data_IF_762713584129
#
_entry.id   IF_762713584129
#
_cell.length_a   1.000
_cell.length_b   1.000
_cell.length_c   1.000
_cell.angle_alpha   90.00
_cell.angle_beta   90.00
_cell.angle_gamma   90.00
#
_symmetry.space_group_name_H-M   'P 1'
#
loop_
_entity.id
_entity.type
_entity.pdbx_description
1 polymer ?
#
# COMPACT_ATOMS: atom_id res chain seq x y z
N UNK A 1 3.43 21.20 -17.61
CA UNK A 1 3.47 22.72 -15.90
C UNK A 1 2.56 21.88 -15.12
N UNK A 2 0.95 22.25 -15.54
CA UNK A 2 0.07 21.94 -15.12
C UNK A 2 -0.54 20.34 -14.21
N UNK A 3 -0.14 19.07 -15.19
CA UNK A 3 0.27 17.72 -14.79
C UNK A 3 1.09 17.14 -13.60
N UNK A 4 2.14 18.10 -13.07
CA UNK A 4 2.78 17.72 -12.08
C UNK A 4 2.21 18.20 -11.05
N UNK A 5 1.74 19.78 -10.98
CA UNK A 5 1.48 20.21 -10.19
C UNK A 5 -0.06 19.15 -9.44
N UNK A 6 -0.99 19.14 -10.41
CA UNK A 6 -1.59 18.14 -10.01
C UNK A 6 -1.25 16.82 -8.90
N UNK A 7 -0.73 16.25 -9.72
CA UNK A 7 -0.44 14.63 -9.19
C UNK A 7 0.50 14.84 -8.03
N UNK A 8 1.07 15.62 -7.46
CA UNK A 8 1.43 16.68 -6.37
C UNK A 8 0.52 17.05 -5.15
N UNK A 9 -0.56 17.60 -6.05
CA UNK A 9 -1.94 17.80 -4.80
C UNK A 9 -2.41 16.28 -4.74
N UNK A 10 -2.40 15.45 -5.68
CA UNK A 10 -2.90 14.19 -5.34
C UNK A 10 -2.20 13.24 -4.71
N UNK A 11 -1.04 13.42 -4.85
CA UNK A 11 -0.14 12.46 -3.76
C UNK A 11 0.11 13.18 -2.14
N UNK A 12 -0.46 14.43 -2.07
CA UNK A 12 -0.28 15.09 -1.17
C UNK A 12 -1.67 14.78 0.25
N UNK A 13 -2.93 15.06 -1.21
CA UNK A 13 -4.30 14.63 -0.38
C UNK A 13 -4.47 12.83 -0.08
N UNK A 14 -4.08 12.32 -0.95
CA UNK A 14 -3.70 10.61 -0.64
C UNK A 14 -2.93 10.81 0.99
N UNK A 15 -1.59 11.34 0.78
CA UNK A 15 -0.76 10.97 2.08
C UNK A 15 -1.71 11.83 3.12
N UNK A 16 -2.22 13.04 3.45
CA UNK A 16 -2.87 12.98 4.26
C UNK A 16 -4.08 12.11 4.97
N UNK A 17 -5.14 11.81 3.51
CA UNK A 17 -6.09 10.40 3.89
C UNK A 17 -5.75 9.42 4.49
N UNK A 18 -4.61 8.96 4.38
CA UNK A 18 -3.46 8.04 4.85
C UNK A 18 -3.29 7.58 6.06
N UNK A 19 -2.63 9.20 6.31
CA UNK A 19 -2.60 9.34 7.65
C UNK A 19 -3.57 10.08 8.81
N UNK A 20 -5.00 10.01 8.25
CA UNK A 20 -6.24 10.39 8.90
C UNK A 20 -6.57 8.87 9.34
N UNK A 21 -6.41 7.52 7.79
CA UNK A 21 -7.17 6.32 7.96
C UNK A 21 -6.37 5.74 9.25
N UNK A 22 -4.85 6.13 9.21
CA UNK A 22 -3.96 5.27 10.20
C UNK A 22 -4.37 5.94 11.53
N UNK A 23 -4.73 6.99 11.79
CA UNK A 23 -4.50 8.12 13.21
C UNK A 23 -5.89 7.66 13.37
N UNK A 24 -6.88 7.16 12.77
CA UNK A 24 -8.22 6.65 13.29
C UNK A 24 -8.04 4.82 13.19
N UNK A 25 -7.63 4.19 12.86
CA UNK A 25 -7.16 2.54 13.02
C UNK A 25 -6.30 2.64 14.23
N UNK A 26 -5.05 3.48 14.50
CA UNK A 26 -4.39 3.54 16.15
C UNK A 26 -5.44 4.05 17.20
N UNK A 27 -6.40 5.20 16.60
CA UNK A 27 -7.29 5.58 17.43
C UNK A 27 -8.20 4.27 18.27
N UNK A 28 -8.74 3.43 16.69
CA UNK A 28 -9.80 2.42 17.08
C UNK A 28 -8.79 1.30 18.32
N UNK A 29 -7.82 1.30 17.66
CA UNK A 29 -7.08 -0.09 18.99
C UNK A 29 -6.85 0.15 19.62
N UNK A 30 -6.45 1.48 19.69
CA UNK A 30 -6.10 1.90 21.27
C UNK A 30 -7.76 1.99 22.12
N UNK A 31 -8.93 3.06 21.46
CA UNK A 31 -9.99 2.80 21.91
C UNK A 31 -10.45 1.15 22.77
N UNK A 32 -10.56 0.40 21.11
CA UNK A 32 -10.61 -1.26 21.84
C UNK A 32 -9.68 -1.71 22.69
N UNK A 33 -8.46 -1.69 22.62
CA UNK A 33 -6.68 -1.70 24.02
C UNK A 33 -8.00 -1.45 25.42
N UNK A 34 -8.52 0.03 25.40
CA UNK A 34 -8.35 0.51 26.81
C UNK A 34 -9.67 0.31 26.89
N UNK A 35 -10.49 -0.18 26.42
CA UNK A 35 -12.28 -0.02 26.63
C UNK A 35 -12.87 -1.59 27.63
N UNK A 36 -11.94 -2.55 26.91
CA UNK A 36 -11.86 -4.09 27.08
C UNK A 36 -10.48 -4.69 27.55
N UNK A 37 -10.67 -5.67 27.79
CA UNK A 37 -9.23 -6.96 28.31
C UNK A 37 -9.22 -8.09 26.97
N UNK A 38 -9.06 -7.56 25.80
CA UNK A 38 -9.15 -8.43 24.92
C UNK A 38 -8.37 -9.42 24.87
N UNK A 39 -8.65 -10.82 24.51
CA UNK A 39 -7.85 -12.34 24.33
C UNK A 39 -7.06 -12.23 23.03
N UNK A 40 -5.58 -13.00 23.09
CA UNK A 40 -5.03 -12.69 22.09
C UNK A 40 -5.40 -13.06 20.55
N UNK A 41 -7.11 -13.66 20.78
CA UNK A 41 -7.30 -13.69 19.08
C UNK A 41 -7.84 -12.58 18.86
N UNK A 42 -8.14 -11.86 19.71
CA UNK A 42 -9.27 -10.52 19.18
C UNK A 42 -8.13 -9.56 18.75
N UNK A 43 -6.71 -9.41 19.26
CA UNK A 43 -5.71 -8.60 19.40
C UNK A 43 -5.47 -8.88 17.63
N UNK A 44 -5.28 -10.56 17.46
CA UNK A 44 -4.99 -10.89 16.26
C UNK A 44 -6.06 -10.39 15.46
N UNK A 45 -7.13 -10.59 15.04
CA UNK A 45 -8.16 -10.83 14.20
C UNK A 45 -8.11 -8.79 14.27
N UNK A 46 -8.19 -7.75 15.31
CA UNK A 46 -8.05 -6.48 14.87
C UNK A 46 -6.72 -5.81 14.07
N UNK A 47 -5.69 -6.45 13.80
CA UNK A 47 -4.39 -6.65 14.59
C UNK A 47 -4.07 -6.71 12.14
N UNK A 48 -4.79 -7.57 12.10
CA UNK A 48 -5.12 -8.41 10.23
C UNK A 48 -6.44 -7.45 9.36
N UNK A 49 -7.43 -6.86 10.39
CA UNK A 49 -8.60 -6.06 9.32
C UNK A 49 -7.35 -4.62 9.32
N UNK A 50 -6.35 -3.98 10.05
CA UNK A 50 -5.91 -3.26 10.01
C UNK A 50 -4.82 -3.34 8.61
N UNK A 51 -4.20 -4.39 9.29
CA UNK A 51 -3.12 -4.31 7.74
C UNK A 51 -3.75 -4.77 6.18
N UNK A 52 -4.62 -5.54 6.48
CA UNK A 52 -5.95 -5.40 4.97
C UNK A 52 -6.32 -4.27 4.52
N UNK A 53 -6.53 -3.57 5.50
CA UNK A 53 -7.09 -2.06 5.15
C UNK A 53 -6.37 -1.28 4.89
N UNK A 54 -4.85 -1.26 5.42
CA UNK A 54 -3.66 -0.79 4.87
C UNK A 54 -3.22 -0.81 3.58
N UNK A 55 -3.11 -2.55 3.07
CA UNK A 55 -2.72 -2.89 1.96
C UNK A 55 -4.23 -2.99 1.20
N UNK A 56 -5.26 -2.42 0.89
CA UNK A 56 -5.97 -2.36 0.07
C UNK A 56 -6.15 -1.03 -0.24
N UNK A 57 -5.82 -0.22 0.60
CA UNK A 57 -5.72 1.44 0.44
C UNK A 57 -4.03 2.03 -0.24
N UNK A 58 -3.44 0.93 -0.05
CA UNK A 58 -2.51 1.38 -0.95
C UNK A 58 -2.11 0.69 -1.89
N UNK A 59 -3.12 -0.67 -2.59
CA UNK A 59 -3.70 -0.89 -4.28
C UNK A 59 -3.77 0.24 -4.68
N UNK A 60 -4.95 0.62 -4.21
CA UNK A 60 -5.71 1.74 -4.73
C UNK A 60 -4.79 2.83 -5.10
N UNK A 61 -4.47 3.68 -4.28
CA UNK A 61 -3.06 4.30 -4.43
C UNK A 61 -1.87 4.53 -5.37
N UNK A 62 -1.32 3.22 -5.61
CA UNK A 62 -0.40 3.02 -6.40
C UNK A 62 -1.25 2.63 -7.88
N UNK A 63 -2.34 2.20 -7.84
CA UNK A 63 -2.96 2.00 -9.06
C UNK A 63 -3.44 3.81 -9.71
N UNK A 64 -3.61 4.47 -8.88
CA UNK A 64 -3.75 5.62 -9.21
C UNK A 64 -2.99 6.21 -9.55
N UNK A 65 -1.40 6.42 -8.96
CA UNK A 65 -0.48 6.98 -9.20
C UNK A 65 0.40 6.47 -10.59
N UNK A 66 0.14 5.21 -11.01
CA UNK A 66 0.99 4.47 -11.65
C UNK A 66 0.72 5.53 -13.46
N UNK A 67 1.93 5.50 -14.33
CA UNK A 67 1.23 5.90 -15.63
C UNK A 67 0.62 7.39 -15.77
N UNK A 68 0.21 8.09 -14.42
CA UNK A 68 -0.60 9.38 -14.46
C UNK A 68 -1.86 8.64 -14.30
N UNK A 69 -2.44 7.55 -13.73
CA UNK A 69 -3.76 6.90 -13.32
C UNK A 69 -4.62 5.84 -14.43
N UNK A 70 -5.66 5.33 -13.88
CA UNK A 70 -6.05 3.87 -15.00
C UNK A 70 -6.65 4.99 -16.21
N UNK A 71 -7.52 5.73 -16.22
CA UNK A 71 -7.86 6.53 -17.62
C UNK A 71 -6.32 6.69 -18.42
N UNK A 72 -5.74 6.86 -17.95
CA UNK A 72 -4.36 7.19 -18.48
C UNK A 72 -3.95 6.09 -19.20
N UNK A 73 -3.49 5.37 -18.38
CA UNK A 73 -3.33 3.69 -18.31
C UNK A 73 -3.95 3.31 -19.83
N UNK A 74 -5.39 3.10 -19.91
CA UNK A 74 -6.67 2.77 -20.41
C UNK A 74 -6.69 3.30 -22.09
N UNK A 75 -6.33 4.32 -22.40
CA UNK A 75 -6.19 5.30 -23.94
C UNK A 75 -4.74 5.41 -24.03
N UNK A 76 -4.40 4.89 -23.71
CA UNK A 76 -2.60 4.87 -24.01
C UNK A 76 -2.30 3.56 -24.22
N UNK A 77 -1.66 4.13 -25.72
CA UNK A 77 -1.38 2.84 -26.99
C UNK A 77 -0.26 1.88 -26.43
N UNK A 78 0.58 3.02 -25.64
CA UNK A 78 1.61 2.19 -24.51
C UNK A 78 1.90 2.46 -23.79
N UNK A 79 2.57 1.95 -22.78
CA UNK A 79 3.12 2.03 -21.35
C UNK A 79 4.11 3.13 -21.23
N UNK A 80 4.04 4.36 -20.86
CA UNK A 80 4.96 5.68 -21.24
C UNK A 80 4.96 5.78 -20.06
N UNK A 81 6.35 6.17 -19.22
CA UNK A 81 6.94 7.03 -17.78
C UNK A 81 6.17 6.06 -16.87
N UNK A 82 6.44 4.60 -16.35
CA UNK A 82 5.95 3.75 -15.45
C UNK A 82 6.51 4.53 -13.94
N UNK A 83 5.84 4.50 -13.20
CA UNK A 83 6.00 4.47 -11.89
C UNK A 83 6.56 3.01 -10.93
N UNK A 84 6.25 2.11 -11.73
CA UNK A 84 6.20 1.15 -11.02
C UNK A 84 6.62 -0.03 -11.88
N UNK A 85 7.99 -0.79 -12.29
CA UNK A 85 8.13 -1.51 -13.20
C UNK A 85 8.02 -3.28 -12.55
N UNK A 86 7.43 -3.67 -13.42
CA UNK A 86 6.46 -4.96 -12.71
C UNK A 86 7.27 -6.15 -14.27
N UNK A 87 7.81 -7.23 -13.74
CA UNK A 87 8.51 -8.06 -14.85
C UNK A 87 8.20 -8.46 -16.06
N UNK A 88 6.49 -7.91 -15.98
CA UNK A 88 6.49 -8.29 -17.56
C UNK A 88 6.26 -7.50 -18.56
N UNK A 89 7.27 -5.83 -17.69
CA UNK A 89 7.78 -5.02 -18.57
C UNK A 89 9.41 -5.37 -18.99
N UNK A 90 9.72 -5.79 -17.87
CA UNK A 90 11.00 -6.01 -18.53
C UNK A 90 11.71 -7.55 -19.53
N UNK A 91 10.53 -8.68 -19.00
CA UNK A 91 10.75 -10.31 -20.10
C UNK A 91 9.30 -9.94 -21.05
N UNK A 92 9.60 -9.43 -22.08
CA UNK A 92 8.54 -8.71 -22.75
C UNK A 92 8.04 -10.36 -23.54
N UNK A 93 9.16 -10.78 -23.67
CA UNK A 93 8.92 -12.53 -24.30
C UNK A 93 7.98 -13.53 -23.25
N UNK A 94 7.75 -13.04 -22.27
CA UNK A 94 6.80 -13.82 -21.51
C UNK A 94 5.58 -12.91 -20.99
N UNK A 95 5.59 -11.70 -21.11
CA UNK A 95 4.13 -11.39 -21.22
C UNK A 95 3.14 -11.76 -21.54
N UNK A 96 1.79 -11.54 -21.55
CA UNK A 96 0.67 -12.01 -22.46
C UNK A 96 0.85 -10.55 -23.80
N UNK A 97 0.11 -10.82 -24.71
CA UNK A 97 -0.01 -9.78 -26.22
C UNK A 97 -1.11 -8.93 -25.18
N UNK A 98 -0.16 -7.41 -25.32
CA UNK A 98 -1.30 -5.89 -25.17
C UNK A 98 -1.21 -6.23 -23.44
N UNK A 99 0.22 -6.78 -22.66
CA UNK A 99 -0.04 -6.73 -21.15
C UNK A 99 -0.09 -4.85 -20.67
N UNK A 100 -0.73 -5.15 -19.68
CA UNK A 100 -0.79 -3.89 -18.63
C UNK A 100 -1.07 -4.11 -17.40
N UNK A 101 -0.26 -3.52 -16.20
CA UNK A 101 -0.83 -3.86 -15.27
C UNK A 101 -2.23 -3.54 -14.96
N UNK A 102 -3.11 -4.53 -13.93
CA UNK A 102 -4.40 -4.79 -13.66
C UNK A 102 -4.61 -4.36 -12.08
N UNK A 103 -5.90 -4.15 -11.57
CA UNK A 103 -5.86 -3.97 -10.23
C UNK A 103 -5.02 -4.29 -9.01
N UNK A 104 -5.57 -5.66 -9.47
CA UNK A 104 -4.89 -7.15 -8.78
C UNK A 104 -3.15 -7.23 -9.03
N UNK A 105 -2.42 -6.91 -9.78
CA UNK A 105 -1.44 -6.67 -9.89
C UNK A 105 -0.64 -5.52 -8.78
N UNK A 106 -1.25 -4.35 -8.50
CA UNK A 106 -1.26 -3.42 -7.73
C UNK A 106 -1.16 -3.71 -6.10
N UNK A 107 -2.47 -4.69 -6.17
CA UNK A 107 -3.15 -4.91 -4.67
C UNK A 107 -2.00 -6.41 -4.60
N UNK A 108 -1.61 -7.22 -5.45
CA UNK A 108 0.03 -7.89 -4.93
C UNK A 108 0.96 -7.41 -4.46
N UNK A 109 1.18 -6.48 -5.19
CA UNK A 109 2.53 -5.38 -4.92
C UNK A 109 1.96 -4.78 -3.63
N UNK A 110 0.84 -4.08 -2.95
CA UNK A 110 0.55 -3.76 -2.00
C UNK A 110 1.06 -4.47 -0.37
N UNK A 111 -0.07 -6.04 -0.62
CA UNK A 111 0.68 -6.95 0.32
C UNK A 111 2.02 -7.39 0.30
N UNK A 112 2.83 -7.65 -0.90
CA UNK A 112 4.23 -8.02 -0.56
C UNK A 112 4.35 -6.38 -0.09
N UNK A 113 4.37 -5.52 -0.31
CA UNK A 113 5.61 -4.21 0.50
C UNK A 113 5.00 -4.03 1.67
N UNK A 114 3.39 -4.30 2.53
CA UNK A 114 3.01 -4.03 3.60
C UNK A 114 4.18 -5.35 4.76
N UNK A 115 4.11 -6.43 3.98
CA UNK A 115 4.42 -7.45 4.70
C UNK A 115 5.93 -8.18 4.84
N UNK A 116 6.66 -7.26 3.77
CA UNK A 116 8.06 -7.12 3.52
C UNK A 116 8.98 -8.82 3.67
N UNK A 117 7.82 -9.85 3.38
CA UNK A 117 8.43 -11.03 2.99
C UNK A 117 8.71 -12.07 1.71
N UNK A 118 8.31 -11.35 0.72
CA UNK A 118 8.21 -11.88 -0.22
C UNK A 118 8.68 -11.38 -1.24
N UNK A 119 8.78 -11.91 -2.49
CA UNK A 119 9.79 -11.43 -3.63
C UNK A 119 9.48 -9.81 -3.79
N UNK A 120 10.01 -8.86 -4.03
CA UNK A 120 10.22 -7.77 -4.43
C UNK A 120 9.99 -7.52 -5.98
N UNK A 121 9.09 -7.88 -6.23
CA UNK A 121 8.75 -7.93 -7.70
C UNK A 121 8.60 -6.92 -8.45
N UNK A 122 7.84 -6.04 -8.05
CA UNK A 122 7.47 -4.57 -8.76
C UNK A 122 8.48 -3.47 -8.52
N UNK A 123 9.38 -2.98 -8.85
CA UNK A 123 10.41 -1.80 -8.91
C UNK A 123 10.05 -0.66 -8.93
N UNK A 124 9.89 0.35 -7.58
CA UNK A 124 10.02 1.58 -7.92
C UNK A 124 10.48 2.60 -8.56
N UNK A 125 10.09 3.16 -9.90
CA UNK A 125 10.77 4.16 -10.52
C UNK A 125 11.12 5.86 -10.14
N UNK A 126 9.85 5.96 -9.79
CA UNK A 126 9.52 7.20 -9.41
C UNK A 126 9.41 7.11 -7.79
N UNK A 127 10.45 9.06 -7.61
CA UNK A 127 10.28 9.66 -6.09
C UNK A 127 9.16 9.73 -4.90
N UNK A 128 7.93 9.15 -6.18
CA UNK A 128 6.75 9.56 -5.49
C UNK A 128 6.43 7.84 -5.40
N UNK A 129 6.73 6.78 -6.05
CA UNK A 129 6.46 5.77 -5.81
C UNK A 129 7.20 5.29 -4.28
N UNK A 130 8.81 5.32 -5.09
CA UNK A 130 9.48 5.13 -3.48
C UNK A 130 9.14 5.63 -2.14
N UNK A 131 8.55 6.83 -2.05
CA UNK A 131 8.11 7.70 -0.69
C UNK A 131 6.40 6.64 -0.66
N UNK A 132 5.96 6.47 -1.26
CA UNK A 132 4.45 5.80 -0.73
C UNK A 132 4.96 4.53 -0.42
N UNK A 133 5.53 3.62 -1.35
CA UNK A 133 6.20 1.99 -0.94
C UNK A 133 6.82 2.16 0.57
N UNK A 134 7.16 3.29 0.79
CA UNK A 134 8.34 3.36 2.04
C UNK A 134 6.99 3.51 3.31
N UNK A 135 6.00 4.47 3.20
CA UNK A 135 5.02 4.75 4.12
C UNK A 135 4.51 3.47 4.68
N UNK A 136 4.14 3.05 3.06
CA UNK A 136 3.32 1.69 3.33
C UNK A 136 3.97 0.60 4.47
N UNK A 137 5.10 0.42 4.25
CA UNK A 137 6.33 -0.28 5.06
C UNK A 137 6.01 -0.02 6.44
N UNK A 138 6.48 1.35 6.29
CA UNK A 138 6.73 1.85 7.78
C UNK A 138 5.18 1.54 8.83
N UNK A 139 4.14 1.79 8.40
CA UNK A 139 3.10 2.20 9.01
C UNK A 139 2.43 0.49 9.73
N UNK A 140 2.99 -0.42 8.49
CA UNK A 140 2.45 -1.92 8.38
C UNK A 140 3.16 -2.03 9.21
N UNK A 141 4.75 -2.20 9.76
CA UNK A 141 5.60 -2.33 10.31
C UNK A 141 5.33 -1.71 12.02
N UNK A 142 5.35 -0.45 11.73
CA UNK A 142 4.55 -0.03 13.22
C UNK A 142 3.48 -1.17 13.87
N UNK A 143 2.44 -1.36 12.71
CA UNK A 143 1.21 -1.82 13.13
C UNK A 143 1.43 -3.08 13.65
N UNK A 144 2.61 -3.83 12.85
CA UNK A 144 3.26 -5.05 13.64
C UNK A 144 3.59 -5.41 15.34
N UNK A 145 4.64 -4.38 15.00
CA UNK A 145 5.15 -3.73 16.60
C UNK A 145 4.28 -3.31 17.55
N UNK A 146 3.43 -2.52 17.39
CA UNK A 146 2.30 -2.48 18.39
C UNK A 146 1.97 -3.76 18.94
N UNK A 147 1.37 -4.50 17.97
CA UNK A 147 0.30 -5.48 18.11
C UNK A 147 1.07 -6.64 19.10
N UNK A 148 2.49 -7.23 18.67
CA UNK A 148 3.66 -7.45 19.39
C UNK A 148 3.60 -7.18 20.79
N UNK A 149 4.21 -6.46 20.41
CA UNK A 149 4.30 -5.28 22.25
C UNK A 149 3.10 -5.42 23.07
N UNK A 150 1.83 -5.25 23.06
CA UNK A 150 0.38 -5.97 23.47
C UNK A 150 0.35 -7.44 23.89
N UNK A 151 0.78 -8.06 22.96
CA UNK A 151 0.78 -9.78 22.94
C UNK A 151 1.01 -9.75 23.94
N UNK A 152 2.24 -9.29 24.49
CA UNK A 152 3.64 -9.67 25.26
C UNK A 152 3.30 -9.21 26.10
N UNK A 153 2.62 -8.20 26.06
CA UNK A 153 2.65 -6.94 27.69
C UNK A 153 1.15 -7.75 28.35
N UNK A 154 0.00 -8.85 27.64
CA UNK A 154 -1.10 -9.60 28.16
C UNK A 154 -0.54 -10.77 28.89
N UNK A 155 0.75 -11.43 28.05
CA UNK A 155 1.35 -12.71 28.74
C UNK A 155 2.36 -12.80 29.64
N UNK A 156 2.70 -11.65 29.91
CA UNK A 156 3.40 -11.55 31.28
C UNK A 156 2.50 -10.38 32.77
#
# INVERSE_FOLDING_TARGET
MGVDRRRREVVIGLLVLLGCGNAAGIGCVVVSLTTWAPGGLQLLASATVVLMTNAITFALVFWELDCGGPVARAVADRREWPDFQFPQDEYVQLARPGWSPRLVDYAYLSVTNSVAFSPTDAMPLTHSAKLLMAIEATVSGVTVLLVAARAINVLG
#
